data_IF_337299244998
#
_entry.id   IF_337299244998
#
_cell.length_a   1.000
_cell.length_b   1.000
_cell.length_c   1.000
_cell.angle_alpha   90.00
_cell.angle_beta   90.00
_cell.angle_gamma   90.00
#
_symmetry.space_group_name_H-M   'P 1'
#
loop_
_entity.id
_entity.type
_entity.pdbx_description
1 polymer ?
#
# COMPACT_ATOMS: atom_id res chain seq x y z
N UNK A 1 5.61 13.26 1.83
CA UNK A 1 5.75 13.87 0.62
C UNK A 1 6.89 15.20 0.93
N UNK A 2 7.92 14.64 0.54
CA UNK A 2 9.60 15.87 1.44
C UNK A 2 9.29 17.16 0.24
N UNK A 3 8.54 17.16 -1.33
CA UNK A 3 8.87 18.27 -1.89
C UNK A 3 7.92 18.33 -2.43
N UNK A 4 6.30 17.54 -2.17
CA UNK A 4 5.11 17.52 -3.05
C UNK A 4 4.09 18.16 -1.86
N UNK A 5 3.50 19.81 -2.18
CA UNK A 5 2.48 20.34 -1.55
C UNK A 5 1.13 19.55 -1.90
N UNK A 6 0.42 19.42 -0.94
CA UNK A 6 -0.90 18.47 -1.01
C UNK A 6 -2.06 19.70 -1.79
N UNK A 7 -2.19 19.50 -2.76
CA UNK A 7 -2.79 20.71 -3.48
C UNK A 7 -4.74 20.50 -3.06
N UNK A 8 -5.58 19.04 -2.94
CA UNK A 8 -6.22 19.01 -3.06
C UNK A 8 -6.68 17.81 -2.25
N UNK A 9 -7.46 17.76 -1.55
CA UNK A 9 -8.15 16.38 -0.61
C UNK A 9 -9.46 16.09 -1.35
N UNK A 10 -9.73 14.77 -2.24
CA UNK A 10 -10.34 14.39 -3.32
C UNK A 10 -11.37 13.34 -2.39
N UNK A 11 -12.27 13.47 -2.19
CA UNK A 11 -13.28 12.53 -1.58
C UNK A 11 -14.83 12.16 -2.76
N UNK A 12 -15.61 11.24 -2.05
CA UNK A 12 -16.10 10.56 -3.34
C UNK A 12 -17.91 11.78 -3.18
N UNK A 13 -18.35 12.13 -3.90
CA UNK A 13 -19.44 13.23 -3.73
C UNK A 13 -20.30 13.26 -2.60
N UNK A 14 -20.81 12.10 -2.23
CA UNK A 14 -21.57 12.20 -1.02
C UNK A 14 -21.08 11.86 0.31
N UNK A 15 -19.77 12.13 0.60
CA UNK A 15 -18.61 12.36 1.29
C UNK A 15 -18.30 14.16 1.35
N UNK A 16 -18.76 14.77 0.59
CA UNK A 16 -18.37 15.82 0.82
C UNK A 16 -19.24 16.86 1.59
N UNK A 17 -18.63 17.45 3.02
CA UNK A 17 -19.35 17.68 4.57
C UNK A 17 -18.64 18.76 4.80
N UNK A 18 -17.38 19.24 4.24
CA UNK A 18 -16.78 20.62 4.29
C UNK A 18 -16.03 21.10 3.15
N UNK A 19 -15.60 22.48 3.09
CA UNK A 19 -14.78 22.98 1.64
C UNK A 19 -13.36 22.90 1.93
N UNK A 20 -12.88 22.68 2.87
CA UNK A 20 -11.72 22.26 3.42
C UNK A 20 -10.78 21.37 4.32
N UNK A 21 -9.96 20.83 4.33
CA UNK A 21 -9.48 20.22 5.95
C UNK A 21 -8.24 20.97 5.85
N UNK A 22 -7.67 21.57 6.92
CA UNK A 22 -6.76 21.87 7.80
C UNK A 22 -6.18 22.83 6.67
N UNK A 23 -7.30 23.69 6.11
CA UNK A 23 -6.66 24.88 5.17
C UNK A 23 -6.45 24.36 3.58
N UNK A 24 -6.74 23.16 3.34
CA UNK A 24 -6.93 22.33 2.19
C UNK A 24 -7.33 22.22 1.61
N UNK A 25 -8.25 23.01 0.10
CA UNK A 25 -9.77 22.25 -0.60
C UNK A 25 -9.91 20.96 -0.23
N UNK A 26 -11.52 20.77 -0.36
CA UNK A 26 -11.72 19.05 -0.40
C UNK A 26 -12.97 19.55 -2.06
N UNK A 27 -12.41 18.72 -2.53
CA UNK A 27 -13.17 18.23 -4.00
C UNK A 27 -14.30 17.25 -4.00
N UNK A 28 -15.04 17.36 -4.62
CA UNK A 28 -16.14 16.08 -4.78
C UNK A 28 -15.08 15.17 -5.71
N UNK A 29 -15.36 13.70 -6.30
CA UNK A 29 -14.62 12.90 -6.87
C UNK A 29 -14.64 13.25 -8.21
N UNK A 30 -16.24 13.50 -8.81
CA UNK A 30 -16.39 14.17 -10.18
C UNK A 30 -15.68 15.56 -10.62
N UNK A 31 -15.29 16.45 -10.00
CA UNK A 31 -14.47 17.24 -10.31
C UNK A 31 -12.75 17.09 -10.78
N UNK A 32 -12.63 15.96 -10.30
CA UNK A 32 -11.26 14.92 -10.48
C UNK A 32 -10.89 15.27 -11.96
N UNK A 33 -11.33 15.19 -12.71
CA UNK A 33 -11.44 15.26 -14.46
C UNK A 33 -11.00 16.71 -14.59
N UNK A 34 -12.09 17.64 -14.25
CA UNK A 34 -11.71 18.96 -14.80
C UNK A 34 -10.34 19.42 -14.04
N UNK A 35 -9.99 19.08 -13.04
CA UNK A 35 -8.79 19.55 -12.35
C UNK A 35 -7.39 18.73 -13.43
N UNK A 36 -7.40 17.72 -13.90
CA UNK A 36 -5.73 17.01 -14.81
C UNK A 36 -6.54 17.79 -15.96
N UNK A 37 -7.32 18.48 -16.43
CA UNK A 37 -6.96 19.04 -17.81
C UNK A 37 -6.60 20.80 -17.37
N UNK A 38 -6.33 21.01 -16.52
CA UNK A 38 -5.80 22.20 -15.77
C UNK A 38 -4.30 21.80 -15.40
N UNK A 39 -3.76 20.81 -15.07
CA UNK A 39 -2.04 20.74 -14.77
C UNK A 39 -1.79 19.33 -13.89
N UNK A 40 -0.64 18.77 -14.07
CA UNK A 40 -0.12 17.79 -14.04
C UNK A 40 0.44 17.23 -12.72
N UNK A 41 -1.09 16.96 -11.74
CA UNK A 41 -1.32 16.24 -10.78
C UNK A 41 -0.96 14.87 -10.49
N UNK A 42 -0.34 14.27 -9.11
CA UNK A 42 0.12 13.25 -8.92
C UNK A 42 -1.48 12.89 -8.12
N UNK A 43 -1.94 11.71 -8.18
CA UNK A 43 -2.66 11.12 -7.20
C UNK A 43 -2.33 10.61 -6.21
N UNK A 44 -2.50 10.45 -4.93
CA UNK A 44 -2.41 9.31 -3.81
C UNK A 44 -3.77 8.52 -3.33
N UNK A 45 -3.73 7.23 -3.58
CA UNK A 45 -5.21 6.93 -2.45
C UNK A 45 -4.92 6.48 -1.75
N UNK A 46 -5.68 7.28 -0.37
CA UNK A 46 -5.31 7.43 0.47
C UNK A 46 -6.57 6.43 1.23
N UNK A 47 -7.06 5.26 0.63
CA UNK A 47 -7.67 4.30 1.62
C UNK A 47 -7.33 3.21 1.98
N UNK A 48 -7.46 2.44 3.39
CA UNK A 48 -7.30 1.44 4.31
C UNK A 48 -7.72 0.40 3.59
N UNK A 49 -7.25 -0.86 4.37
CA UNK A 49 -7.90 -1.84 3.89
C UNK A 49 -9.30 -3.16 3.98
N UNK A 50 -10.37 -1.98 3.74
CA UNK A 50 -11.73 -2.51 3.79
C UNK A 50 -11.57 -3.34 2.44
N UNK A 51 -12.38 -4.56 2.45
CA UNK A 51 -12.78 -6.05 2.24
C UNK A 51 -11.64 -6.21 0.89
N UNK A 52 -10.34 -6.85 2.00
CA UNK A 52 -9.52 -6.80 1.84
C UNK A 52 -8.83 -6.36 0.44
N UNK A 53 -8.47 -4.85 1.29
CA UNK A 53 -8.05 -3.94 0.09
C UNK A 53 -8.69 -3.66 -1.08
N UNK A 54 -9.98 -4.42 -1.52
CA UNK A 54 -10.55 -4.32 -2.64
C UNK A 54 -11.61 -3.35 -2.98
N UNK A 55 -11.44 -2.10 -2.16
CA UNK A 55 -12.37 -0.73 -1.88
C UNK A 55 -10.88 0.33 -2.45
N UNK A 56 -9.69 0.12 -1.56
CA UNK A 56 -8.88 1.12 -2.42
C UNK A 56 -8.43 0.47 -3.56
N UNK A 57 -7.71 -0.51 -4.00
CA UNK A 57 -7.67 -1.43 -5.42
C UNK A 57 -9.23 -0.54 -6.80
N UNK A 58 -10.19 -1.00 -5.92
CA UNK A 58 -11.29 -0.40 -7.25
C UNK A 58 -10.98 1.68 -7.28
N UNK A 59 -11.02 1.90 -6.36
CA UNK A 59 -10.52 3.73 -6.61
C UNK A 59 -9.24 4.22 -7.11
N UNK A 60 -8.10 2.84 -6.80
CA UNK A 60 -6.59 3.10 -7.50
C UNK A 60 -7.10 2.92 -9.60
N UNK A 61 -7.76 1.61 -9.51
CA UNK A 61 -8.05 1.33 -10.85
C UNK A 61 -8.65 2.36 -11.67
N UNK A 62 -9.85 2.69 -11.25
CA UNK A 62 -10.90 4.08 -11.61
C UNK A 62 -10.06 5.61 -11.52
N UNK A 63 -9.17 5.87 -11.17
CA UNK A 63 -8.37 6.59 -11.10
C UNK A 63 -7.07 6.70 -11.99
N UNK A 64 -6.76 6.03 -12.01
CA UNK A 64 -5.68 5.07 -13.12
C UNK A 64 -6.11 5.22 -14.92
N UNK A 65 -7.11 4.58 -15.31
CA UNK A 65 -8.55 4.76 -16.02
C UNK A 65 -8.32 6.30 -16.57
N UNK A 66 -8.37 7.23 -15.67
CA UNK A 66 -8.89 8.59 -15.91
C UNK A 66 -7.21 9.53 -16.54
N UNK A 67 -6.22 8.32 -16.56
CA UNK A 67 -4.91 8.69 -16.84
C UNK A 67 -4.28 9.64 -16.10
N UNK A 68 -4.42 9.32 -14.45
CA UNK A 68 -3.72 10.14 -13.86
C UNK A 68 -2.38 9.50 -13.32
N UNK A 69 -1.56 10.04 -13.18
CA UNK A 69 -0.08 9.16 -12.34
C UNK A 69 0.07 9.45 -10.96
N UNK A 70 0.40 8.33 -10.27
CA UNK A 70 0.60 8.05 -8.78
C UNK A 70 1.54 8.85 -8.29
N UNK A 71 1.99 8.77 -7.05
CA UNK A 71 2.57 9.28 -5.92
C UNK A 71 3.03 8.02 -4.45
N UNK A 72 4.23 7.99 -4.87
CA UNK A 72 3.93 7.27 -2.91
C UNK A 72 4.46 7.85 -2.18
N UNK A 73 4.09 7.78 -0.69
CA UNK A 73 4.82 8.36 -0.12
C UNK A 73 5.76 7.23 0.78
N UNK A 74 6.91 7.76 1.40
CA UNK A 74 7.89 7.03 1.91
C UNK A 74 8.85 8.07 2.83
N UNK A 75 8.46 7.19 3.71
CA UNK A 75 8.72 8.07 5.44
C UNK A 75 10.43 8.17 5.27
N UNK A 76 10.79 9.37 6.01
CA UNK A 76 12.09 9.62 5.73
C UNK A 76 13.17 8.20 6.60
N UNK A 77 12.23 8.02 8.00
CA UNK A 77 13.28 7.23 8.47
C UNK A 77 13.08 5.70 8.35
N UNK A 78 13.22 5.33 7.10
CA UNK A 78 13.01 4.25 6.46
C UNK A 78 14.45 3.34 5.80
N UNK A 79 14.55 2.71 5.96
CA UNK A 79 15.87 2.08 5.59
C UNK A 79 15.15 1.08 3.81
N UNK A 80 15.64 1.67 2.98
CA UNK A 80 15.04 0.96 1.45
C UNK A 80 16.64 1.12 1.19
N UNK A 81 16.85 -0.28 0.85
CA UNK A 81 18.26 -0.57 -0.36
C UNK A 81 17.97 -0.09 -1.78
N UNK A 82 18.88 0.57 -1.64
CA UNK A 82 19.20 1.22 -3.17
C UNK A 82 19.00 -0.26 -4.46
N UNK A 83 18.79 -0.83 -4.12
CA UNK A 83 18.41 -2.38 -5.32
C UNK A 83 17.34 -2.70 -5.30
N UNK A 84 16.35 -2.05 -3.81
CA UNK A 84 14.60 -2.32 -3.87
C UNK A 84 14.34 -1.39 -4.74
N UNK A 85 12.97 -2.23 -5.48
CA UNK A 85 12.16 -1.43 -6.01
C UNK A 85 10.38 -0.88 -6.06
N UNK A 86 10.17 0.15 -6.05
CA UNK A 86 8.38 0.47 -5.30
C UNK A 86 8.03 1.44 -6.75
N UNK A 87 6.88 0.35 -6.58
CA UNK A 87 5.63 0.96 -7.67
C UNK A 87 5.22 2.50 -7.14
N UNK A 88 4.09 2.38 -8.11
CA UNK A 88 3.16 3.70 -7.76
C UNK A 88 2.33 3.63 -6.49
N UNK A 89 1.53 4.68 -5.76
CA UNK A 89 0.47 5.00 -5.08
C UNK A 89 0.77 3.46 -3.37
N UNK A 90 2.17 3.64 -3.13
CA UNK A 90 2.81 3.00 -2.24
C UNK A 90 2.56 4.00 -0.61
N UNK A 91 2.23 3.23 0.22
CA UNK A 91 2.28 3.87 1.79
C UNK A 91 3.21 3.53 2.70
N UNK A 92 4.69 3.29 2.91
CA UNK A 92 5.48 3.22 3.74
C UNK A 92 5.48 3.98 4.53
N UNK A 93 5.38 4.20 5.74
CA UNK A 93 5.36 5.09 7.20
C UNK A 93 6.92 4.03 7.79
N UNK A 94 7.09 5.04 8.70
CA UNK A 94 8.75 4.91 9.72
C UNK A 94 9.52 3.59 9.61
N UNK A 95 10.33 3.30 10.69
CA UNK A 95 11.00 2.45 10.74
C UNK A 95 10.65 1.21 9.69
N UNK A 96 10.91 1.39 8.79
CA UNK A 96 10.78 -0.02 7.52
C UNK A 96 12.42 -0.13 7.77
N UNK A 97 12.56 -1.90 7.72
CA UNK A 97 13.59 -2.20 6.57
C UNK A 97 13.05 -3.03 5.67
N UNK A 98 13.78 -2.57 4.47
CA UNK A 98 13.47 -3.12 3.00
C UNK A 98 14.26 -3.80 2.43
N UNK A 99 15.29 -5.16 2.13
CA UNK A 99 16.34 -5.36 2.07
C UNK A 99 16.59 -5.36 0.33
N UNK A 100 18.04 -5.53 0.17
CA UNK A 100 18.46 -5.66 -1.01
C UNK A 100 17.52 -6.79 -2.25
N UNK A 101 17.11 -6.40 -3.65
CA UNK A 101 16.29 -7.00 -4.34
C UNK A 101 15.08 -7.33 -3.94
N UNK A 102 14.36 -6.18 -3.23
CA UNK A 102 12.93 -6.59 -3.06
C UNK A 102 12.35 -6.10 -3.79
N UNK A 103 11.26 -6.82 -4.27
CA UNK A 103 10.28 -5.98 -5.15
C UNK A 103 8.71 -5.89 -4.77
N UNK A 104 8.22 -4.46 -4.33
CA UNK A 104 7.13 -3.75 -3.86
C UNK A 104 6.41 -3.17 -4.74
N UNK A 105 5.44 -4.11 -4.90
CA UNK A 105 4.72 -3.66 -6.52
C UNK A 105 3.87 -2.44 -6.00
N UNK A 106 2.55 -2.11 -6.92
CA UNK A 106 1.86 -1.47 -7.10
C UNK A 106 0.87 -1.23 -5.78
N UNK A 107 0.52 0.26 -5.14
CA UNK A 107 -0.60 0.67 -4.00
C UNK A 107 -0.89 -0.59 -2.87
N UNK A 108 0.37 -1.16 -2.69
CA UNK A 108 0.80 -1.80 -1.27
C UNK A 108 1.47 -0.68 -0.15
N UNK A 109 0.54 -0.98 1.03
CA UNK A 109 0.67 -0.39 2.12
C UNK A 109 1.68 -0.65 3.25
N UNK A 110 2.35 -0.41 3.51
CA UNK A 110 3.18 -1.10 4.88
C UNK A 110 3.19 0.25 5.91
N UNK A 111 2.44 -0.49 7.04
CA UNK A 111 2.66 0.34 8.27
C UNK A 111 3.70 0.56 9.00
N UNK A 112 4.19 1.21 9.86
CA UNK A 112 5.37 1.03 10.85
C UNK A 112 6.30 0.10 11.01
N UNK A 113 7.35 0.13 11.19
CA UNK A 113 8.41 -1.02 11.67
C UNK A 113 8.96 -2.68 11.02
N UNK A 114 8.15 -2.51 9.41
CA UNK A 114 8.23 -4.06 9.33
C UNK A 114 9.61 -4.02 8.66
N UNK A 115 9.57 -5.28 8.17
CA UNK A 115 10.75 -5.99 7.78
C UNK A 115 10.55 -7.08 6.99
N UNK A 116 10.70 -6.44 5.46
CA UNK A 116 11.14 -7.24 4.32
C UNK A 116 12.31 -7.84 3.71
N UNK A 117 12.48 -9.19 4.22
CA UNK A 117 13.57 -9.50 3.81
C UNK A 117 14.11 -9.80 2.34
N UNK A 118 15.58 -10.08 1.73
CA UNK A 118 16.16 -9.82 1.06
C UNK A 118 15.45 -10.94 -0.56
N UNK A 119 14.99 -10.56 -1.59
CA UNK A 119 14.68 -11.31 -3.03
C UNK A 119 13.23 -11.12 -2.98
N UNK A 120 12.54 -10.87 -1.64
CA UNK A 120 11.07 -10.92 -1.65
C UNK A 120 10.68 -10.08 -2.35
N UNK A 121 9.35 -10.32 -3.12
CA UNK A 121 7.95 -9.94 -3.85
C UNK A 121 6.98 -9.74 -2.76
N UNK A 122 6.36 -8.18 -2.67
CA UNK A 122 5.05 -8.33 -2.36
C UNK A 122 4.17 -7.52 -3.57
N UNK A 123 3.13 -8.43 -3.83
CA UNK A 123 2.78 -8.09 -5.05
C UNK A 123 1.30 -6.66 -4.60
N UNK A 124 0.38 -6.41 -6.16
CA UNK A 124 0.10 -5.56 -5.68
C UNK A 124 -1.45 -5.57 -4.64
N UNK A 125 -1.87 -4.09 -4.39
CA UNK A 125 -3.08 -3.97 -3.03
C UNK A 125 -2.69 -4.40 -2.05
N UNK A 126 -1.85 -5.27 -1.44
CA UNK A 126 -1.46 -6.15 -0.52
C UNK A 126 -0.87 -5.01 0.52
N UNK A 127 -0.90 -5.17 2.08
CA UNK A 127 -1.19 -4.28 3.16
C UNK A 127 -0.52 -5.07 4.72
N UNK A 128 0.59 -4.62 5.08
CA UNK A 128 1.06 -4.96 6.10
C UNK A 128 0.78 -4.30 7.29
N UNK A 129 0.18 -4.75 8.01
CA UNK A 129 0.23 -4.35 9.33
C UNK A 129 1.51 -3.84 10.36
N UNK A 130 1.69 -2.91 11.41
CA UNK A 130 2.80 -3.00 12.01
C UNK A 130 3.70 -4.19 12.60
N UNK A 131 4.89 -3.81 12.07
CA UNK A 131 5.63 -4.81 12.99
C UNK A 131 5.57 -6.13 12.06
N UNK A 132 4.89 -6.43 10.65
CA UNK A 132 5.03 -7.66 10.30
C UNK A 132 6.46 -7.80 9.64
N UNK A 133 7.01 -8.95 9.66
CA UNK A 133 8.41 -9.89 9.27
C UNK A 133 8.13 -10.43 8.06
N UNK A 134 8.38 -10.09 7.29
CA UNK A 134 8.59 -11.09 5.63
C UNK A 134 10.05 -11.54 5.87
N UNK A 135 10.23 -13.05 6.24
CA UNK A 135 12.00 -13.30 5.69
C UNK A 135 12.24 -12.83 4.27
N UNK A 136 13.21 -13.76 3.75
CA UNK A 136 14.30 -13.68 2.76
C UNK A 136 13.44 -14.54 1.54
N UNK A 137 13.62 -14.39 0.70
CA UNK A 137 12.53 -15.00 -0.81
C UNK A 137 11.80 -15.17 -0.94
N UNK A 138 10.82 -14.36 -0.26
CA UNK A 138 9.42 -14.99 -0.05
C UNK A 138 8.33 -14.23 -1.24
N UNK A 139 7.29 -14.85 -1.75
CA UNK A 139 6.30 -15.24 -2.71
C UNK A 139 5.15 -14.35 -1.73
N UNK A 140 4.73 -12.64 -1.59
CA UNK A 140 3.32 -12.79 -1.42
C UNK A 140 2.62 -12.40 -2.38
N UNK A 141 1.29 -12.63 -2.79
CA UNK A 141 0.14 -12.24 -3.96
C UNK A 141 -0.39 -11.24 -3.68
N UNK A 142 -1.37 -11.19 -4.22
CA UNK A 142 -1.83 -9.53 -4.33
C UNK A 142 -3.34 -9.52 -2.85
N UNK A 143 -3.53 -8.39 -2.87
CA UNK A 143 -4.74 -8.62 -1.87
C UNK A 143 -4.75 -9.19 -0.83
N UNK A 144 -3.12 -9.57 -0.18
CA UNK A 144 -2.88 -10.02 0.94
C UNK A 144 -2.80 -9.12 2.27
N UNK A 145 -3.50 -9.53 3.50
CA UNK A 145 -3.79 -8.83 4.79
C UNK A 145 -3.08 -9.27 5.78
N UNK A 146 -2.03 -8.69 6.25
CA UNK A 146 -0.92 -9.24 7.42
C UNK A 146 -1.63 -8.32 8.97
N UNK A 147 -1.95 -9.07 10.13
CA UNK A 147 -2.12 -8.70 10.97
C UNK A 147 -0.62 -8.07 11.90
N UNK A 148 -0.37 -7.07 12.72
CA UNK A 148 0.13 -6.86 13.34
C UNK A 148 0.97 -7.87 13.89
N UNK A 149 2.11 -7.90 14.19
CA UNK A 149 3.46 -9.01 14.55
C UNK A 149 3.14 -10.33 13.78
N UNK A 150 2.59 -10.62 12.93
CA UNK A 150 2.88 -11.26 11.94
C UNK A 150 4.23 -11.51 11.25
N UNK A 151 4.20 -12.74 11.20
CA UNK A 151 5.93 -13.64 10.28
C UNK A 151 5.75 -14.28 9.47
N UNK A 152 6.74 -14.39 8.70
CA UNK A 152 6.57 -15.20 7.28
C UNK A 152 7.62 -16.15 7.31
N UNK A 153 8.17 -17.18 7.16
CA UNK A 153 9.51 -18.14 7.64
C UNK A 153 10.39 -18.03 6.09
N UNK A 154 11.25 -18.01 5.49
CA UNK A 154 12.10 -18.00 4.15
C UNK A 154 11.51 -18.73 3.21
N UNK A 155 11.30 -18.15 1.95
CA UNK A 155 11.07 -19.17 0.89
C UNK A 155 9.64 -19.46 1.21
N UNK A 156 8.66 -18.79 1.29
CA UNK A 156 7.25 -19.22 1.58
C UNK A 156 6.77 -18.44 0.55
N UNK A 157 5.92 -19.31 -0.28
CA UNK A 157 5.14 -18.56 -1.08
C UNK A 157 3.40 -18.88 -1.12
N UNK A 158 2.87 -16.91 -0.32
CA UNK A 158 1.28 -16.35 -0.22
C UNK A 158 0.68 -16.68 -1.04
N UNK A 159 -0.06 -17.23 -1.70
CA UNK A 159 -1.00 -16.70 -3.05
C UNK A 159 -1.70 -15.71 -3.04
N UNK A 160 -3.00 -15.06 -3.61
CA UNK A 160 -3.80 -13.73 -3.20
C UNK A 160 -5.00 -14.02 -2.35
N UNK A 161 -5.06 -12.81 -2.07
CA UNK A 161 -6.59 -12.41 -1.47
C UNK A 161 -6.57 -13.48 0.17
N UNK A 162 -5.29 -14.21 0.82
CA UNK A 162 -4.50 -14.40 2.19
C UNK A 162 -4.80 -13.05 3.12
N UNK A 163 -5.81 -13.64 4.33
CA UNK A 163 -5.33 -12.98 5.22
C UNK A 163 -4.55 -13.70 6.08
N UNK A 164 -3.73 -12.85 7.02
CA UNK A 164 -2.95 -13.53 8.42
C UNK A 164 -3.20 -13.23 9.21
N UNK A 165 -3.93 -13.56 10.52
CA UNK A 165 -4.15 -12.41 11.24
C UNK A 165 -2.88 -12.07 12.46
N UNK A 166 -3.18 -11.43 13.56
CA UNK A 166 -2.18 -10.76 14.31
C UNK A 166 -1.15 -11.42 14.97
N UNK A 167 0.22 -11.63 14.87
CA UNK A 167 0.81 -12.91 15.59
C UNK A 167 0.96 -14.22 15.26
N UNK A 168 0.13 -14.21 13.79
CA UNK A 168 0.31 -15.22 13.31
C UNK A 168 1.96 -15.85 13.05
N UNK A 169 2.37 -16.69 12.83
CA UNK A 169 3.53 -17.41 12.29
C UNK A 169 3.58 -18.57 10.97
N UNK A 170 3.83 -18.06 9.84
CA UNK A 170 3.65 -18.58 8.67
C UNK A 170 4.76 -19.37 8.00
N UNK A 171 4.63 -20.79 8.28
CA UNK A 171 5.76 -21.77 8.48
C UNK A 171 5.58 -22.43 7.13
N UNK A 172 4.45 -22.52 6.32
CA UNK A 172 4.52 -23.24 5.25
C UNK A 172 3.90 -22.51 3.86
N UNK A 173 3.47 -22.94 2.57
CA UNK A 173 2.91 -22.00 1.60
C UNK A 173 1.52 -21.71 1.96
N UNK A 174 0.99 -20.72 1.73
CA UNK A 174 -0.44 -20.40 1.83
C UNK A 174 -1.25 -20.97 1.09
N UNK A 175 -2.18 -21.32 0.58
CA UNK A 175 -3.30 -21.60 -1.03
C UNK A 175 -3.75 -19.74 -0.72
N UNK A 176 -4.63 -19.11 -1.75
CA UNK A 176 -5.29 -18.58 -2.45
C UNK A 176 -6.87 -18.73 -1.20
N UNK A 177 -7.40 -17.44 -1.33
CA UNK A 177 -8.52 -17.04 -0.12
C UNK A 177 -8.53 -17.82 0.94
N UNK A 178 -7.13 -17.90 1.74
CA UNK A 178 -6.79 -18.87 3.11
C UNK A 178 -6.67 -17.46 3.98
N UNK A 179 -7.33 -18.40 4.92
CA UNK A 179 -7.22 -17.26 6.78
C UNK A 179 -6.68 -18.22 7.54
N UNK A 180 -5.28 -17.47 7.98
CA UNK A 180 -4.46 -17.89 8.97
C UNK A 180 -3.78 -17.15 10.04
N UNK A 181 -4.87 -17.71 11.23
CA UNK A 181 -5.13 -17.53 12.91
C UNK A 181 -3.95 -18.37 13.79
N UNK A 182 -3.59 -17.84 14.86
CA UNK A 182 -3.00 -18.73 15.45
C UNK A 182 -3.92 -19.82 16.17
#
# INVERSE_FOLDING_TARGET
>A
FKNNKISYFCVDDNYVKESNFEGIPIIPYSELLNIKLRNDYKVFVALSYKNMNKVREAKYKQIKKLGFTFTSFIHKNSYISDKATIGENCFILENQTIQRNVIIKNNVFLWSGNHVGHNSIIDDNTYLSSHVVISGDCKIGKNCFFGVNSSVKDSITIKNEVLIGMGASVTKNITEGSVVIN
#
